data_IF_254092537821
#
_entry.id   IF_254092537821
#
_cell.length_a   1.000
_cell.length_b   1.000
_cell.length_c   1.000
_cell.angle_alpha   90.00
_cell.angle_beta   90.00
_cell.angle_gamma   90.00
#
_symmetry.space_group_name_H-M   'P 1'
#
loop_
_entity.id
_entity.type
_entity.pdbx_description
1 polymer ?
#
# COMPACT_ATOMS: atom_id res chain seq x y z
N UNK A 1 5.73 29.17 28.92
CA UNK A 1 6.36 29.41 27.63
C UNK A 1 5.23 28.99 27.04
N UNK A 2 5.12 30.80 26.68
CA UNK A 2 3.99 31.46 25.47
C UNK A 2 4.74 31.22 24.33
N UNK A 3 4.39 30.13 23.11
CA UNK A 3 4.81 30.32 21.55
C UNK A 3 4.35 31.31 21.00
N UNK A 4 5.05 32.08 20.25
CA UNK A 4 5.24 33.05 19.70
C UNK A 4 4.58 33.50 18.84
N UNK A 5 3.57 34.41 18.69
CA UNK A 5 2.64 34.60 17.91
C UNK A 5 2.71 34.79 16.60
N UNK A 6 2.20 34.04 15.45
CA UNK A 6 2.36 34.43 13.97
C UNK A 6 1.89 35.90 13.25
N UNK A 7 3.36 36.01 13.06
CA UNK A 7 3.38 37.55 12.43
C UNK A 7 3.23 37.51 11.26
N UNK A 8 2.67 36.16 10.50
CA UNK A 8 2.62 36.35 9.29
C UNK A 8 1.09 35.52 8.62
N UNK A 9 0.03 36.08 8.38
CA UNK A 9 -0.81 34.91 7.75
C UNK A 9 -0.62 33.38 7.02
N UNK A 10 0.53 33.54 6.26
CA UNK A 10 1.10 31.60 5.91
C UNK A 10 1.37 31.18 7.53
N UNK A 11 2.16 32.03 8.25
CA UNK A 11 2.64 31.04 9.76
C UNK A 11 1.01 30.71 10.08
N UNK A 12 0.56 31.92 10.48
CA UNK A 12 -1.24 30.77 11.17
C UNK A 12 -1.74 30.31 10.86
N UNK A 13 -1.72 29.86 9.23
CA UNK A 13 -2.44 28.72 8.17
C UNK A 13 -1.37 27.58 8.53
N UNK A 14 0.01 27.64 8.78
CA UNK A 14 1.32 26.84 8.91
C UNK A 14 1.22 26.25 10.48
N UNK A 15 0.86 27.17 11.32
CA UNK A 15 1.07 26.56 12.51
C UNK A 15 -0.37 25.87 12.77
N UNK A 16 -1.47 26.62 12.31
CA UNK A 16 -3.20 25.53 12.31
C UNK A 16 -3.05 24.22 11.66
N UNK A 17 -2.13 23.86 10.23
CA UNK A 17 -2.15 23.11 9.53
C UNK A 17 -1.10 21.62 10.68
N UNK A 18 -0.18 22.12 11.03
CA UNK A 18 0.45 21.49 11.91
C UNK A 18 -0.28 21.01 13.32
N UNK A 19 -0.75 22.22 14.18
CA UNK A 19 -1.78 21.38 15.13
C UNK A 19 -2.79 20.16 15.03
N UNK A 20 -3.54 20.81 13.58
CA UNK A 20 -4.36 19.65 12.97
C UNK A 20 -3.73 18.20 12.73
N UNK A 21 -2.45 18.45 12.14
CA UNK A 21 -1.53 16.84 12.00
C UNK A 21 -1.15 16.49 13.44
N UNK A 22 -0.58 17.12 13.85
CA UNK A 22 -0.80 16.42 15.39
C UNK A 22 -1.64 15.67 16.01
N UNK A 23 -2.72 16.60 16.05
CA UNK A 23 -4.02 15.87 16.61
C UNK A 23 -4.01 14.65 16.06
N UNK A 24 -4.49 14.80 14.24
CA UNK A 24 -4.55 13.06 13.56
C UNK A 24 -3.68 12.86 13.75
N UNK A 25 -2.39 12.65 14.35
CA UNK A 25 -1.47 11.45 14.24
C UNK A 25 -1.48 11.05 15.71
N UNK A 26 -1.80 11.98 17.05
CA UNK A 26 -2.58 11.46 18.13
C UNK A 26 -3.57 10.57 18.22
N UNK A 27 -4.67 10.68 17.36
CA UNK A 27 -5.36 9.95 17.39
C UNK A 27 -5.41 8.37 16.80
N UNK A 28 -4.30 8.58 15.84
CA UNK A 28 -4.18 7.43 14.96
C UNK A 28 -2.78 6.71 15.95
N UNK A 29 -2.09 6.89 16.80
CA UNK A 29 -1.57 6.50 17.75
C UNK A 29 -2.44 6.09 18.30
N UNK A 30 -3.62 5.98 19.29
CA UNK A 30 -4.53 5.85 20.00
C UNK A 30 -5.10 4.06 19.58
N UNK A 31 -5.04 4.21 18.11
CA UNK A 31 -5.38 3.73 17.50
C UNK A 31 -4.71 2.34 17.34
N UNK A 32 -3.49 2.33 17.64
CA UNK A 32 -2.21 1.25 16.90
C UNK A 32 -2.69 -0.04 18.00
N UNK A 33 -2.99 -0.09 19.14
CA UNK A 33 -3.15 -1.16 19.77
C UNK A 33 -4.07 -1.96 19.20
N UNK A 34 -5.18 -1.77 18.50
CA UNK A 34 -6.83 -2.67 17.85
C UNK A 34 -6.41 -2.65 17.02
N UNK A 35 -5.38 -3.40 16.54
CA UNK A 35 -5.22 -4.74 15.23
C UNK A 35 -6.13 -5.02 15.11
N UNK A 36 -7.07 -5.98 15.49
CA UNK A 36 -8.17 -6.88 15.18
C UNK A 36 -9.57 -6.15 14.85
N UNK A 37 -10.00 -5.13 16.05
CA UNK A 37 -11.19 -3.71 15.07
C UNK A 37 -10.63 -3.15 14.52
N UNK A 38 -9.46 -2.71 13.89
CA UNK A 38 -9.32 -2.28 12.69
C UNK A 38 -9.82 -2.85 11.44
N UNK A 39 -9.28 -3.87 11.55
CA UNK A 39 -9.09 -4.98 10.55
C UNK A 39 -10.39 -5.74 10.11
N UNK A 40 -11.16 -5.64 11.40
CA UNK A 40 -12.73 -5.81 11.07
C UNK A 40 -13.42 -5.18 10.63
N UNK A 41 -13.34 -3.25 10.86
CA UNK A 41 -13.64 -2.07 10.47
C UNK A 41 -13.81 -2.51 9.11
N UNK A 42 -12.12 -2.40 8.41
CA UNK A 42 -12.69 -2.50 7.32
C UNK A 42 -12.50 -3.78 6.19
N UNK A 43 -12.67 -4.65 6.62
CA UNK A 43 -13.54 -6.05 6.08
C UNK A 43 -14.66 -5.90 5.88
N UNK A 44 -15.60 -5.36 7.02
CA UNK A 44 -17.01 -4.62 7.07
C UNK A 44 -17.51 -3.93 6.02
N UNK A 45 -16.06 -2.82 5.62
CA UNK A 45 -16.46 -1.52 4.80
C UNK A 45 -16.37 -2.07 3.80
N UNK A 46 -15.38 -3.18 3.80
CA UNK A 46 -15.26 -3.43 1.65
C UNK A 46 -16.11 -4.38 1.60
N UNK A 47 -16.38 -5.61 2.44
CA UNK A 47 -18.02 -6.27 1.84
C UNK A 47 -19.47 -4.90 1.91
N UNK A 48 -19.27 -3.67 2.14
CA UNK A 48 -20.81 -3.02 2.35
C UNK A 48 -20.21 -2.18 1.07
N UNK A 49 -19.07 -2.02 0.30
CA UNK A 49 -18.85 -1.67 -0.94
C UNK A 49 -19.07 -2.74 -2.17
N UNK A 50 -18.33 -3.85 -1.51
CA UNK A 50 -18.86 -4.82 -2.63
C UNK A 50 -19.86 -4.90 -3.07
N UNK A 51 -21.04 -5.23 -1.88
CA UNK A 51 -22.65 -5.21 -1.33
C UNK A 51 -23.30 -4.13 -2.82
N UNK A 52 -23.39 -3.09 -2.17
CA UNK A 52 -23.36 -1.86 -3.42
C UNK A 52 -23.33 -2.31 -4.19
N UNK A 53 -21.55 -2.54 -4.48
CA UNK A 53 -21.84 -2.13 -6.73
C UNK A 53 -22.81 -3.29 -7.13
N UNK A 54 -22.74 -4.43 -6.28
CA UNK A 54 -23.61 -5.53 -6.91
C UNK A 54 -24.81 -5.29 -6.80
N UNK A 55 -25.93 -4.46 -5.74
CA UNK A 55 -26.71 -4.49 -5.90
C UNK A 55 -27.11 -3.38 -6.46
N UNK A 56 -26.21 -2.28 -6.85
CA UNK A 56 -26.56 -1.12 -7.72
C UNK A 56 -26.18 -1.42 -8.96
N UNK A 57 -25.68 -2.74 -9.74
CA UNK A 57 -25.34 -3.00 -10.96
C UNK A 57 -24.39 -1.73 -11.70
N UNK A 58 -23.74 -0.91 -10.67
CA UNK A 58 -22.67 0.15 -11.91
C UNK A 58 -21.55 0.88 -10.55
N UNK A 59 -21.33 1.53 -11.34
CA UNK A 59 -19.56 2.16 -10.62
C UNK A 59 -18.44 1.06 -10.75
N UNK A 60 -18.56 0.53 -11.43
CA UNK A 60 -17.35 -0.53 -12.00
C UNK A 60 -15.85 -0.14 -11.99
N UNK A 61 -15.77 1.13 -12.92
CA UNK A 61 -14.07 2.17 -12.88
C UNK A 61 -13.91 2.50 -11.47
N UNK A 62 -14.71 2.70 -10.57
CA UNK A 62 -14.20 2.91 -9.28
C UNK A 62 -14.03 1.84 -8.32
N UNK A 63 -14.84 0.67 -8.93
CA UNK A 63 -14.38 -1.10 -8.00
C UNK A 63 -12.88 -1.35 -8.31
N UNK A 64 -12.72 -0.74 -9.85
CA UNK A 64 -11.33 -1.23 -10.42
C UNK A 64 -10.35 -0.12 -10.10
N UNK A 65 -10.53 0.77 -10.35
CA UNK A 65 -9.17 1.38 -9.25
C UNK A 65 -9.15 1.45 -7.82
N UNK A 66 -9.95 0.93 -7.27
CA UNK A 66 -10.07 0.79 -5.69
C UNK A 66 -9.13 -1.07 -5.88
N UNK A 67 -9.51 -1.77 -6.49
CA UNK A 67 -8.90 -2.85 -6.99
C UNK A 67 -7.39 -2.94 -7.44
N UNK A 68 -6.82 -2.01 -8.21
CA UNK A 68 -5.17 -1.77 -8.87
C UNK A 68 -5.00 -1.66 -7.97
N UNK A 69 -5.51 0.01 -6.73
CA UNK A 69 -4.81 0.82 -5.66
C UNK A 69 -4.66 -0.42 -4.71
N UNK A 70 -5.33 -1.42 -4.10
CA UNK A 70 -4.95 -2.31 -3.07
C UNK A 70 -4.16 -3.60 -3.79
N UNK A 71 -4.01 -3.63 -4.90
CA UNK A 71 -3.13 -4.55 -5.42
C UNK A 71 -1.52 -4.22 -5.24
N UNK A 72 -1.90 -2.41 -5.72
CA UNK A 72 -0.30 -1.90 -5.65
C UNK A 72 -0.14 -1.60 -3.95
N UNK A 73 -0.75 -1.27 -3.22
CA UNK A 73 -0.56 -1.21 -1.22
C UNK A 73 -0.36 -3.23 -1.46
N UNK A 74 -0.68 -4.12 -1.72
CA UNK A 74 -0.24 -5.14 -1.14
C UNK A 74 1.61 -5.64 -2.02
N UNK A 75 1.66 -5.01 -2.96
CA UNK A 75 2.78 -5.47 -3.67
C UNK A 75 3.68 -4.92 -2.74
N UNK A 76 3.44 -3.14 -2.04
CA UNK A 76 4.62 -2.43 -1.35
C UNK A 76 4.45 -2.93 -0.26
N UNK A 77 3.30 -3.87 0.28
CA UNK A 77 3.60 -4.48 1.70
C UNK A 77 4.71 -5.93 1.86
N UNK A 78 4.71 -6.78 0.12
CA UNK A 78 5.35 -7.61 0.59
C UNK A 78 6.83 -7.38 -0.39
N UNK A 79 6.91 -6.08 -0.85
CA UNK A 79 8.29 -5.68 -0.94
C UNK A 79 8.95 -5.41 -0.09
N UNK A 80 10.68 -5.47 0.13
CA UNK A 80 11.72 -4.53 0.87
C UNK A 80 11.54 -3.14 0.71
N UNK A 81 11.96 -3.02 1.44
CA UNK A 81 12.05 -1.16 1.66
C UNK A 81 13.53 -0.58 1.12
N UNK A 82 14.55 -1.49 0.59
CA UNK A 82 15.61 -1.48 -0.12
C UNK A 82 15.66 -2.81 -1.11
N UNK A 83 15.01 -2.24 -2.10
CA UNK A 83 14.99 -3.51 -3.32
C UNK A 83 16.03 -3.04 -4.40
N UNK A 84 17.17 -3.75 -4.59
CA UNK A 84 18.50 -3.30 -5.68
C UNK A 84 17.55 -3.72 -6.84
N UNK A 85 16.42 -4.78 -7.53
CA UNK A 85 15.69 -4.57 -8.33
C UNK A 85 14.76 -3.81 -9.04
N UNK A 86 14.72 -2.77 -7.73
CA UNK A 86 14.25 -1.84 -8.45
C UNK A 86 14.59 -0.87 -9.28
N UNK A 87 15.94 -0.05 -9.39
CA UNK A 87 17.07 0.31 -10.08
C UNK A 87 17.22 -0.44 -11.50
N UNK A 88 16.86 -1.80 -11.05
CA UNK A 88 17.07 -2.55 -12.73
C UNK A 88 15.43 -2.85 -13.56
N UNK A 89 14.58 -2.21 -12.53
CA UNK A 89 13.31 -2.56 -13.24
C UNK A 89 13.00 -1.32 -13.97
N UNK A 90 13.59 -0.33 -13.45
CA UNK A 90 13.56 1.71 -13.99
C UNK A 90 14.51 1.54 -15.04
N UNK A 91 15.53 0.52 -15.04
CA UNK A 91 16.51 0.41 -16.44
C UNK A 91 16.04 -0.52 -17.48
N UNK A 92 15.26 -1.12 -17.21
CA UNK A 92 14.58 -1.71 -18.21
C UNK A 92 12.92 -0.97 -18.76
N UNK A 93 12.95 -0.11 -18.15
CA UNK A 93 11.94 0.99 -19.05
C UNK A 93 12.43 1.75 -19.52
N UNK A 94 13.66 2.56 -19.49
CA UNK A 94 14.92 2.61 -20.04
C UNK A 94 15.17 2.50 -21.63
N UNK A 95 14.76 1.50 -21.69
CA UNK A 95 15.51 0.82 -22.84
C UNK A 95 16.90 0.78 -22.67
N UNK A 96 17.58 0.70 -21.88
CA UNK A 96 19.25 0.15 -21.95
C UNK A 96 19.12 -1.37 -22.59
N UNK A 97 20.02 -1.68 -23.32
CA UNK A 97 19.74 -3.19 -23.49
C UNK A 97 20.72 -3.64 -22.52
N UNK A 98 20.01 -5.48 -21.78
CA UNK A 98 20.53 -6.22 -20.90
C UNK A 98 22.36 -6.52 -20.89
N UNK A 99 22.75 -5.91 -20.71
CA UNK A 99 24.52 -6.26 -20.56
C UNK A 99 25.61 -5.47 -20.02
N UNK A 100 25.70 -4.30 -18.94
CA UNK A 100 26.10 -3.52 -18.30
C UNK A 100 26.33 -3.36 -16.78
N UNK A 101 27.34 -3.66 -16.28
CA UNK A 101 27.38 -3.51 -14.62
C UNK A 101 26.28 -4.36 -13.57
N UNK A 102 27.30 -5.17 -13.69
CA UNK A 102 28.45 -5.81 -12.80
C UNK A 102 28.90 -7.15 -12.63
N UNK A 103 30.28 -7.61 -12.45
CA UNK A 103 30.80 -8.81 -12.32
C UNK A 103 30.14 -9.55 -10.62
N UNK A 104 29.74 -10.75 -10.43
CA UNK A 104 29.07 -11.42 -9.40
C UNK A 104 30.34 -11.63 -8.21
N UNK A 105 31.05 -10.75 -7.09
CA UNK A 105 32.04 -11.11 -6.49
C UNK A 105 31.58 -11.31 -4.60
N UNK A 106 31.62 -12.33 -4.54
CA UNK A 106 31.23 -12.53 -2.87
C UNK A 106 30.12 -12.83 -2.10
N UNK A 107 29.21 -14.21 -1.87
CA UNK A 107 29.63 -14.28 -0.61
C UNK A 107 29.33 -13.30 0.66
N UNK A 108 28.72 -12.18 0.84
CA UNK A 108 28.48 -12.02 2.55
C UNK A 108 27.21 -12.23 2.48
N UNK A 109 26.86 -12.92 3.81
CA UNK A 109 25.24 -13.52 3.88
C UNK A 109 25.26 -12.65 5.27
N UNK A 110 24.88 -11.41 4.24
CA UNK A 110 24.31 -9.86 5.56
C UNK A 110 22.92 -10.28 5.60
N UNK A 111 22.37 -11.17 6.09
CA UNK A 111 20.78 -10.93 6.48
C UNK A 111 20.62 -9.77 6.83
N UNK A 112 20.01 -8.98 6.06
CA UNK A 112 19.46 -7.46 6.73
C UNK A 112 18.09 -7.92 7.54
N UNK A 113 17.49 -7.70 8.14
CA UNK A 113 15.97 -7.64 8.66
C UNK A 113 15.22 -7.27 7.72
N UNK A 114 14.20 -8.08 7.29
CA UNK A 114 13.58 -7.67 6.56
C UNK A 114 12.59 -6.65 7.10
N UNK A 115 12.82 -5.40 6.91
CA UNK A 115 11.94 -4.10 6.96
C UNK A 115 10.90 -4.15 5.90
N UNK A 116 10.12 -4.24 5.94
CA UNK A 116 8.45 -4.41 4.98
C UNK A 116 8.57 -2.94 5.00
N UNK A 117 8.60 -2.13 3.40
CA UNK A 117 8.12 -1.17 2.83
C UNK A 117 7.14 -0.40 3.46
N UNK A 118 6.26 -0.92 3.84
CA UNK A 118 5.35 -0.37 3.88
C UNK A 118 4.67 -1.04 5.65
N UNK A 119 4.73 -0.35 6.57
CA UNK A 119 4.38 -1.07 8.21
C UNK A 119 2.90 -1.25 7.98
N UNK A 120 2.62 -2.24 8.57
CA UNK A 120 0.90 -2.84 8.84
C UNK A 120 -0.16 -2.03 9.20
N UNK A 121 0.32 -0.89 9.93
CA UNK A 121 -0.45 0.39 10.42
C UNK A 121 -0.64 1.30 9.14
N UNK A 122 0.32 1.94 8.39
CA UNK A 122 0.15 2.34 6.94
C UNK A 122 -0.56 1.81 5.93
N UNK A 123 -0.51 0.14 5.94
CA UNK A 123 -1.04 -0.45 5.13
C UNK A 123 -2.89 0.03 5.41
N UNK A 124 -2.96 -0.71 6.57
CA UNK A 124 -4.26 -1.08 6.88
C UNK A 124 -4.68 0.73 6.85
N UNK A 125 -4.14 1.77 7.25
CA UNK A 125 -4.74 3.40 7.18
C UNK A 125 -5.00 3.59 5.59
N UNK A 126 -4.51 3.29 4.51
CA UNK A 126 -4.55 3.66 2.80
C UNK A 126 -5.39 2.79 2.54
N UNK A 127 -5.28 1.49 2.78
CA UNK A 127 -6.38 0.47 2.69
C UNK A 127 -7.76 0.83 2.59
N UNK A 128 -8.19 1.54 4.16
CA UNK A 128 -9.48 2.24 4.72
C UNK A 128 -9.85 3.46 3.97
N UNK A 129 -8.74 4.13 3.91
CA UNK A 129 -8.73 5.43 3.69
C UNK A 129 -9.26 5.18 1.92
N UNK A 130 -8.79 4.37 1.25
CA UNK A 130 -9.37 3.97 -0.18
C UNK A 130 -10.53 3.59 -0.76
N UNK A 131 -10.87 2.41 0.67
CA UNK A 131 -13.10 2.13 0.53
C UNK A 131 -13.00 3.16 0.92
N UNK A 132 -13.24 3.80 2.02
CA UNK A 132 -14.17 4.99 2.18
C UNK A 132 -14.05 5.92 0.78
N UNK A 133 -13.15 5.95 0.50
CA UNK A 133 -13.14 7.27 -0.85
C UNK A 133 -14.05 6.62 -2.08
N UNK A 134 -13.27 5.19 -2.30
CA UNK A 134 -14.21 4.96 -3.05
C UNK A 134 -15.93 4.46 -2.85
N UNK A 135 -16.51 4.45 -1.53
CA UNK A 135 -17.65 4.58 -1.47
C UNK A 135 -17.91 5.41 -1.54
N UNK A 136 -17.52 6.64 -1.04
CA UNK A 136 -17.81 8.34 -1.05
C UNK A 136 -18.02 8.54 -2.70
N UNK A 137 -17.73 7.89 -3.64
CA UNK A 137 -17.55 8.35 -5.33
C UNK A 137 -18.74 7.28 -5.66
N UNK A 138 -19.29 6.08 -4.81
CA UNK A 138 -20.32 5.53 -5.46
C UNK A 138 -21.64 6.26 -5.35
N UNK A 139 -21.84 7.80 -4.42
CA UNK A 139 -22.66 8.23 -4.09
C UNK A 139 -23.14 9.86 -5.51
N UNK A 140 -21.81 9.72 -6.37
CA UNK A 140 -21.67 10.39 -7.29
C UNK A 140 -22.02 9.58 -8.37
N UNK A 141 -22.92 10.43 -9.48
CA UNK A 141 -22.82 9.45 -10.47
C UNK A 141 -21.80 9.84 -11.64
N UNK A 142 -21.09 10.92 -11.69
CA UNK A 142 -20.62 11.34 -12.49
C UNK A 142 -19.44 10.12 -12.68
N UNK A 143 -18.85 9.39 -11.67
CA UNK A 143 -18.38 7.92 -11.60
C UNK A 143 -18.56 6.38 -12.05
N UNK A 144 -19.76 6.90 -12.75
CA UNK A 144 -20.48 5.75 -13.63
C UNK A 144 -20.91 5.76 -14.58
N UNK A 145 -19.53 5.53 -15.51
CA UNK A 145 -19.76 5.40 -16.73
C UNK A 145 -20.06 3.96 -17.40
N UNK A 146 -20.92 3.72 -18.55
CA UNK A 146 -21.11 2.57 -19.01
C UNK A 146 -20.16 1.93 -19.41
N UNK A 147 -19.62 0.74 -18.99
CA UNK A 147 -18.59 0.21 -19.44
C UNK A 147 -18.35 -1.90 -19.54
N UNK A 148 -17.90 -2.49 -20.06
CA UNK A 148 -18.05 -3.36 -19.79
C UNK A 148 -17.42 -4.58 -18.95
N UNK A 149 -18.02 -4.28 -17.79
CA UNK A 149 -17.49 -4.92 -16.22
C UNK A 149 -16.87 -6.45 -16.32
N UNK A 150 -17.27 -7.23 -17.01
CA UNK A 150 -16.46 -8.46 -17.13
C UNK A 150 -15.17 -8.12 -17.68
N UNK A 151 -14.83 -7.57 -18.50
CA UNK A 151 -13.30 -7.12 -19.24
C UNK A 151 -12.42 -6.28 -18.22
N UNK A 152 -13.03 -6.10 -17.23
CA UNK A 152 -12.44 -5.36 -16.45
C UNK A 152 -11.98 -6.11 -15.26
N UNK A 153 -12.69 -7.32 -14.75
CA UNK A 153 -12.24 -8.52 -14.04
C UNK A 153 -11.35 -9.08 -14.62
N UNK A 154 -11.23 -9.35 -15.80
CA UNK A 154 -10.54 -10.27 -16.67
C UNK A 154 -9.01 -9.30 -16.22
N UNK A 155 -9.30 -8.13 -16.83
CA UNK A 155 -8.20 -7.39 -16.68
C UNK A 155 -7.16 -7.65 -15.64
N UNK A 156 -7.96 -7.37 -14.48
CA UNK A 156 -7.44 -7.26 -13.15
C UNK A 156 -7.04 -8.18 -12.91
N UNK A 157 -7.82 -9.43 -13.50
CA UNK A 157 -7.41 -10.94 -12.56
C UNK A 157 -5.79 -11.43 -13.17
N UNK A 158 -5.73 -11.25 -14.69
CA UNK A 158 -4.34 -11.16 -15.28
C UNK A 158 -3.69 -10.25 -14.61
N UNK A 159 -3.52 -8.81 -14.60
CA UNK A 159 -2.42 -8.36 -13.89
C UNK A 159 -2.29 -8.73 -12.58
N UNK A 160 -3.14 -8.94 -11.40
CA UNK A 160 -2.98 -10.05 -10.20
C UNK A 160 -2.28 -10.52 -10.44
N UNK A 161 -2.43 -11.79 -11.63
CA UNK A 161 -1.51 -12.93 -11.56
C UNK A 161 -0.31 -12.74 -11.72
N UNK A 162 0.46 -12.15 -13.33
CA UNK A 162 1.30 -11.48 -13.89
C UNK A 162 2.24 -10.67 -12.82
N UNK A 163 1.53 -9.81 -11.48
CA UNK A 163 2.23 -9.21 -10.44
C UNK A 163 2.56 -9.98 -9.96
N UNK A 164 2.03 -10.73 -9.33
CA UNK A 164 2.06 -11.80 -7.62
C UNK A 164 3.50 -12.50 -8.71
N UNK A 165 3.15 -13.68 -9.65
CA UNK A 165 3.84 -14.46 -10.34
C UNK A 165 5.80 -13.47 -10.51
N UNK A 166 5.55 -12.08 -10.89
CA UNK A 166 6.67 -11.49 -10.88
C UNK A 166 7.33 -11.35 -9.73
N UNK A 167 6.45 -11.26 -8.52
CA UNK A 167 6.92 -10.40 -7.03
C UNK A 167 7.73 -12.27 -6.54
N UNK A 168 6.68 -13.28 -6.56
CA UNK A 168 7.60 -14.71 -5.91
C UNK A 168 8.58 -14.97 -6.59
N UNK A 169 8.88 -14.56 -7.85
CA UNK A 169 10.19 -14.97 -8.31
C UNK A 169 11.25 -13.82 -7.92
N UNK A 170 11.13 -12.81 -7.91
CA UNK A 170 11.97 -11.83 -6.80
C UNK A 170 12.23 -12.28 -5.97
N UNK A 171 11.19 -12.51 -5.29
CA UNK A 171 11.35 -13.21 -3.73
C UNK A 171 12.21 -14.34 -4.03
N UNK A 172 12.13 -15.04 -4.80
CA UNK A 172 13.14 -16.30 -4.89
C UNK A 172 14.98 -16.21 -5.33
N UNK A 173 14.45 -15.11 -6.37
CA UNK A 173 16.02 -14.68 -6.83
C UNK A 173 16.49 -14.14 -5.78
N UNK A 174 16.08 -13.19 -4.70
CA UNK A 174 16.94 -11.97 -3.74
C UNK A 174 16.54 -12.89 -2.59
N UNK A 175 16.08 -13.85 -2.09
CA UNK A 175 15.84 -14.99 -1.26
C UNK A 175 15.52 -13.86 0.01
N UNK A 176 14.41 -13.29 0.04
CA UNK A 176 13.70 -12.67 1.23
C UNK A 176 11.96 -13.19 1.02
N UNK A 177 11.65 -13.34 2.68
CA UNK A 177 10.45 -13.60 2.93
C UNK A 177 9.36 -12.74 3.95
N UNK A 178 8.86 -12.34 3.54
CA UNK A 178 7.73 -11.43 4.33
C UNK A 178 7.42 -11.25 5.80
N UNK A 179 7.46 -12.81 5.88
CA UNK A 179 7.25 -13.15 7.22
C UNK A 179 8.24 -13.86 8.00
N UNK A 180 8.47 -13.72 8.81
CA UNK A 180 9.28 -14.43 10.08
C UNK A 180 8.79 -15.66 10.55
N UNK A 181 8.29 -16.52 9.79
CA UNK A 181 7.88 -18.06 10.16
C UNK A 181 9.26 -18.81 10.49
N UNK A 182 9.83 -18.90 11.56
CA UNK A 182 10.70 -19.95 11.62
C UNK A 182 12.27 -19.51 12.82
N UNK A 183 12.44 -18.04 12.77
CA UNK A 183 13.47 -17.79 13.86
C UNK A 183 13.04 -17.88 15.32
N UNK A 184 13.84 -18.72 15.60
CA UNK A 184 14.54 -19.36 17.53
C UNK A 184 14.71 -17.92 18.03
N UNK A 185 13.45 -17.71 18.79
CA UNK A 185 14.27 -16.75 19.46
C UNK A 185 15.07 -17.25 21.00
N UNK A 186 16.22 -16.73 20.64
CA UNK A 186 17.04 -17.00 21.48
C UNK A 186 16.72 -16.38 23.30
N UNK A 187 16.45 -17.08 23.96
CA UNK A 187 16.07 -16.54 25.52
C UNK A 187 17.41 -15.86 25.98
N UNK A 188 17.29 -14.45 25.81
CA UNK A 188 18.53 -13.89 26.56
C UNK A 188 18.79 -14.66 28.15
N UNK A 189 19.24 -15.33 28.94
CA UNK A 189 19.94 -15.52 29.77
C UNK A 189 19.76 -13.97 30.63
#
# INVERSE_FOLDING_TARGET
MDAPEPDTPFAAVTAQTTRFQQLYQSYLDKATPYTAYRWAGTGVLFVLFGLRIVLAQGWYIVAYTLGIYLLNLFLAFISPKFDPSLESDTDMEDGIPAGSSTLPTKNDQEFRPFVRRLPEFKFWHAATRAIVLGMLCCWSQIFNLPVFWPVLVVYWLILVFLTMRRQIQSMIKYRYVPWDFGKTKYSAK
#
